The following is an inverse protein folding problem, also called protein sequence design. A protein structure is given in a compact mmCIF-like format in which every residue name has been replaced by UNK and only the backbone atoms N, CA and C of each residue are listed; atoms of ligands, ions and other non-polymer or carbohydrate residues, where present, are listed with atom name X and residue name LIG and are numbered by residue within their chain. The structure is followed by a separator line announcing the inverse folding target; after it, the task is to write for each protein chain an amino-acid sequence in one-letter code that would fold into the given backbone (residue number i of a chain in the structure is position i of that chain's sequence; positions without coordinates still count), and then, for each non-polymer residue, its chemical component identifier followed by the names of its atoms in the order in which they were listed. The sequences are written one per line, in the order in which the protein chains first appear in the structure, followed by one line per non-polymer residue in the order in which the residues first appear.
data_IF_440591621388
#
_entry.id   IF_440591621388
#
_cell.length_a   1.000
_cell.length_b   1.000
_cell.length_c   1.000
_cell.angle_alpha   90.00
_cell.angle_beta   90.00
_cell.angle_gamma   90.00
#
_symmetry.space_group_name_H-M   'P 1'
#
loop_
_entity.id
_entity.type
_entity.pdbx_description
1 polymer ?
#
# COMPACT_ATOMS: atom_id res chain seq x y z
N UNK A 1 22.00 1.78 13.48
CA UNK A 1 22.89 1.12 12.41
C UNK A 1 23.38 0.98 11.63
N UNK A 2 24.62 1.26 11.62
CA UNK A 2 25.04 1.64 10.32
C UNK A 2 26.31 0.89 9.73
N UNK A 3 25.79 0.15 8.62
CA UNK A 3 26.87 -0.48 7.26
C UNK A 3 26.97 -0.54 6.41
N UNK A 4 28.71 0.36 6.40
CA UNK A 4 29.46 0.57 5.52
C UNK A 4 29.24 -0.22 4.17
N UNK A 5 28.71 0.04 3.10
CA UNK A 5 29.37 -1.00 1.15
C UNK A 5 29.30 -0.09 0.12
N UNK A 6 29.39 -1.00 -0.97
CA UNK A 6 29.34 -0.55 -1.97
C UNK A 6 27.82 -0.79 -2.61
N UNK A 7 26.94 0.17 -3.53
CA UNK A 7 26.15 0.01 -4.47
C UNK A 7 26.43 -0.54 -5.18
N UNK A 8 25.71 -1.66 -5.60
CA UNK A 8 26.16 -2.78 -7.00
C UNK A 8 25.21 -2.45 -8.18
N UNK A 9 24.05 -2.44 -7.59
CA UNK A 9 22.76 -2.80 -8.30
C UNK A 9 21.17 -1.51 -7.48
N UNK A 10 20.74 -0.54 -8.23
CA UNK A 10 19.56 0.10 -7.91
C UNK A 10 18.73 -0.58 -9.26
N UNK A 11 16.95 -0.59 -8.51
CA UNK A 11 16.10 -0.39 -9.21
C UNK A 11 15.52 0.79 -10.18
N UNK A 12 14.67 0.35 -10.80
CA UNK A 12 14.24 1.92 -11.61
C UNK A 12 13.04 2.10 -10.48
N UNK A 13 13.01 3.16 -10.38
CA UNK A 13 12.19 4.25 -9.65
C UNK A 13 10.63 3.94 -9.71
N UNK A 14 9.90 3.26 -8.84
CA UNK A 14 8.57 2.86 -8.79
C UNK A 14 7.61 3.65 -8.15
N UNK A 15 6.32 4.58 -8.32
CA UNK A 15 5.82 5.28 -7.64
C UNK A 15 4.62 3.90 -6.52
N UNK A 16 5.13 4.29 -5.11
CA UNK A 16 4.04 3.66 -4.28
C UNK A 16 3.28 4.70 -3.68
N UNK A 17 2.14 3.91 -3.34
CA UNK A 17 0.45 5.01 -2.70
C UNK A 17 1.34 5.34 -1.10
N UNK A 18 1.33 6.44 -0.60
CA UNK A 18 1.46 6.70 0.35
C UNK A 18 -0.09 6.70 1.14
N UNK A 19 -1.07 7.47 0.74
CA UNK A 19 -2.13 7.45 1.40
C UNK A 19 -3.20 7.01 -0.01
N UNK A 20 -3.83 5.88 -0.12
CA UNK A 20 -4.39 5.42 -1.55
C UNK A 20 -5.91 5.52 -0.88
N UNK A 21 -6.46 6.03 -1.76
CA UNK A 21 -8.05 6.08 -1.35
C UNK A 21 -8.48 5.18 -2.44
N UNK A 22 -9.50 4.47 -1.99
CA UNK A 22 -10.26 3.67 -2.09
C UNK A 22 -11.78 4.15 -1.95
N UNK A 23 -12.87 3.35 -3.09
CA UNK A 23 -14.16 3.67 -3.16
C UNK A 23 -14.99 2.61 -3.07
N UNK A 24 -16.19 2.76 -2.77
CA UNK A 24 -17.44 1.44 -2.52
C UNK A 24 -18.23 1.67 -3.91
N UNK A 25 -17.78 0.85 -5.10
CA UNK A 25 -19.10 0.63 -6.35
C UNK A 25 -20.34 1.15 -6.06
N UNK A 26 -20.71 -0.06 -4.88
CA UNK A 26 -22.26 0.74 -4.41
C UNK A 26 -22.93 2.00 -3.46
N UNK A 27 -22.28 1.80 -2.73
CA UNK A 27 -22.63 3.05 -1.65
C UNK A 27 -21.68 4.39 -2.30
N UNK A 28 -20.55 4.97 -2.93
CA UNK A 28 -19.66 5.17 -3.50
C UNK A 28 -18.87 6.38 -2.32
N UNK A 29 -19.09 5.45 -0.99
CA UNK A 29 -17.92 5.43 0.06
C UNK A 29 -16.57 5.41 0.05
N UNK A 30 -16.03 7.07 -0.25
CA UNK A 30 -14.77 7.13 -0.38
C UNK A 30 -13.84 6.58 0.89
N UNK A 31 -12.89 6.29 1.07
CA UNK A 31 -11.80 5.88 2.66
C UNK A 31 -10.44 5.81 1.99
N UNK A 32 -9.60 6.55 3.06
CA UNK A 32 -8.46 6.34 2.53
C UNK A 32 -7.43 5.76 3.69
N UNK A 33 -6.50 4.92 2.93
CA UNK A 33 -5.84 3.97 3.63
C UNK A 33 -4.52 3.86 3.72
N UNK A 34 -4.02 4.07 4.94
CA UNK A 34 -1.89 4.31 4.91
C UNK A 34 -1.75 3.35 4.53
N UNK A 35 -0.50 3.43 3.41
CA UNK A 35 0.39 2.03 3.38
C UNK A 35 1.46 2.39 4.65
N UNK A 36 1.94 1.20 4.81
CA UNK A 36 3.05 1.36 5.77
C UNK A 36 4.22 1.45 5.54
N UNK A 37 5.03 2.32 6.21
CA UNK A 37 6.53 2.53 5.44
C UNK A 37 7.51 1.53 4.93
N UNK A 38 8.01 1.34 4.02
CA UNK A 38 9.09 0.22 4.00
C UNK A 38 8.53 -0.73 2.64
N UNK A 39 8.60 -2.27 2.77
CA UNK A 39 8.10 -3.07 1.77
C UNK A 39 6.29 -3.25 2.20
N UNK A 40 5.59 -2.61 3.24
CA UNK A 40 4.53 -3.30 3.24
C UNK A 40 3.75 -2.43 2.47
N UNK A 41 2.48 -3.24 2.22
CA UNK A 41 1.71 -2.76 1.40
C UNK A 41 -0.18 -2.49 2.22
N UNK A 42 -0.74 -1.53 1.81
CA UNK A 42 -1.70 -0.85 2.18
C UNK A 42 -3.23 -2.10 2.18
N UNK A 43 -3.72 -2.74 3.11
CA UNK A 43 -4.69 -4.02 3.01
C UNK A 43 -5.87 -3.41 3.17
N UNK A 44 -6.90 -3.82 1.93
CA UNK A 44 -7.78 -3.14 1.40
C UNK A 44 -9.03 -4.14 2.55
N UNK A 45 -10.04 -3.76 3.01
CA UNK A 45 -10.44 -4.42 3.81
C UNK A 45 -11.99 -5.16 2.36
N UNK A 46 -12.32 -6.19 2.95
CA UNK A 46 -13.04 -7.19 2.42
C UNK A 46 -14.65 -6.66 2.17
N UNK A 47 -14.92 -6.29 3.16
CA UNK A 47 -16.06 -5.56 3.37
C UNK A 47 -16.59 -4.21 3.30
N UNK A 48 -17.11 -3.42 2.81
CA UNK A 48 -17.65 -2.01 2.92
C UNK A 48 -17.89 -1.72 4.26
N UNK A 49 -17.52 -1.04 4.77
CA UNK A 49 -17.58 -0.51 6.50
C UNK A 49 -18.53 1.46 6.39
N UNK A 50 -18.95 1.94 5.21
CA UNK A 50 -19.94 2.88 5.31
C UNK A 50 -21.30 2.57 6.14
N UNK A 51 -21.19 3.97 6.46
CA UNK A 51 -22.47 3.85 7.70
C UNK A 51 -23.81 3.41 6.40
N UNK A 52 -24.11 3.54 5.13
CA UNK A 52 -25.20 3.12 4.64
C UNK A 52 -24.96 1.66 4.35
N UNK A 53 -23.96 1.14 4.49
CA UNK A 53 -23.75 -0.39 4.46
C UNK A 53 -24.47 -0.96 5.84
N UNK A 54 -23.72 -0.48 6.76
CA UNK A 54 -24.02 -1.22 8.03
C UNK A 54 -25.77 -1.11 8.43
N UNK A 55 -26.35 0.10 8.01
CA UNK A 55 -28.00 0.60 8.11
C UNK A 55 -28.15 -0.92 6.85
N UNK A 56 -28.03 -1.00 6.08
CA UNK A 56 -28.61 -1.46 5.04
C UNK A 56 -28.40 -2.89 5.42
N UNK A 57 -27.39 -3.89 6.16
CA UNK A 57 -27.84 -5.07 6.73
C UNK A 57 -28.25 -5.04 7.81
N UNK A 58 -28.64 -4.00 9.21
CA UNK A 58 -29.39 -3.69 10.35
C UNK A 58 -30.33 -3.93 9.78
N UNK A 59 -31.44 -2.94 8.57
CA UNK A 59 -32.81 -3.12 8.24
C UNK A 59 -33.01 -4.13 7.26
N UNK A 60 -32.29 -5.02 6.91
CA UNK A 60 -32.61 -6.32 6.18
C UNK A 60 -32.72 -6.35 4.52
N UNK A 61 -31.99 -5.08 4.25
CA UNK A 61 -31.58 -4.85 2.50
C UNK A 61 -30.09 -5.67 2.41
N UNK A 62 -29.78 -6.01 1.16
CA UNK A 62 -28.57 -6.26 0.35
C UNK A 62 -27.67 -5.46 0.76
N UNK A 63 -26.50 -5.54 1.77
CA UNK A 63 -25.59 -4.87 1.93
C UNK A 63 -24.74 -4.87 0.05
N UNK A 64 -23.82 -3.84 0.57
CA UNK A 64 -22.35 -4.23 -0.52
C UNK A 64 -21.62 -5.49 -0.42
N UNK A 65 -21.49 -5.64 -1.64
CA UNK A 65 -20.70 -7.19 -1.55
C UNK A 65 -19.83 -7.44 -1.46
N UNK A 66 -18.95 -8.34 -1.25
CA UNK A 66 -17.51 -8.66 -0.99
C UNK A 66 -16.78 -8.07 -1.94
N UNK A 67 -16.21 -7.57 -1.16
CA UNK A 67 -14.76 -6.89 -1.98
C UNK A 67 -15.27 -6.05 -2.90
N UNK A 68 -16.17 -4.69 -2.55
CA UNK A 68 -16.52 -3.85 -3.31
C UNK A 68 -15.96 -2.45 -3.70
N UNK A 69 -14.54 -2.47 -3.05
CA UNK A 69 -14.02 -1.15 -3.39
C UNK A 69 -12.72 -1.27 -4.63
N UNK A 70 -12.73 0.13 -5.32
CA UNK A 70 -11.94 0.12 -6.43
C UNK A 70 -10.39 1.25 -5.31
N UNK A 71 -9.59 1.28 -6.15
CA UNK A 71 -8.73 2.13 -6.11
C UNK A 71 -8.59 3.53 -6.88
N UNK A 72 -9.16 4.69 -6.09
CA UNK A 72 -9.09 5.85 -7.24
C UNK A 72 -8.01 6.90 -7.01
N UNK A 73 -7.22 6.73 -7.83
CA UNK A 73 -5.55 6.95 -8.34
C UNK A 73 -5.65 8.79 -8.19
N UNK A 74 -6.88 9.67 -8.74
CA UNK A 74 -7.07 10.74 -8.31
C UNK A 74 -6.56 11.57 -7.23
N UNK A 75 -7.11 10.71 -6.06
CA UNK A 75 -7.88 10.75 -4.62
C UNK A 75 -6.34 10.51 -4.19
N UNK A 76 -5.15 9.59 -4.77
CA UNK A 76 -4.64 9.11 -3.93
C UNK A 76 -3.02 9.94 -3.86
N UNK A 77 -2.14 9.37 -3.21
CA UNK A 77 -0.65 10.49 -2.97
C UNK A 77 0.24 9.43 -3.06
N UNK A 78 1.10 9.65 -4.07
CA UNK A 78 1.89 8.36 -3.95
C UNK A 78 3.33 9.27 -3.99
N UNK A 79 4.84 8.19 -3.16
CA UNK A 79 6.49 8.65 -3.08
C UNK A 79 7.11 8.13 -4.16
N UNK A 80 8.29 7.96 -4.23
CA UNK A 80 8.98 7.23 -5.26
C UNK A 80 9.70 6.13 -4.03
N UNK A 81 9.53 5.01 -5.06
CA UNK A 81 10.34 3.94 -4.20
C UNK A 81 11.27 2.82 -5.09
N UNK A 82 12.61 3.48 -4.79
CA UNK A 82 13.72 2.63 -5.12
C UNK A 82 14.33 1.42 -3.66
N UNK A 83 14.60 0.51 -4.65
CA UNK A 83 15.38 -0.65 -3.77
C UNK A 83 16.75 -0.61 -4.71
N UNK A 84 17.89 -1.17 -3.46
CA UNK A 84 19.62 -0.73 -3.65
C UNK A 84 19.76 -1.93 -3.24
N UNK A 85 20.67 -2.65 -3.96
CA UNK A 85 21.93 -3.73 -3.44
C UNK A 85 22.84 -3.35 -2.90
N UNK A 86 23.11 -3.54 -1.96
CA UNK A 86 24.78 -2.93 -1.10
C UNK A 86 25.38 -4.34 -0.93
N UNK A 87 26.71 -4.33 -1.63
CA UNK A 87 27.66 -5.02 -1.39
C UNK A 87 28.82 -4.67 -0.31
N UNK A 88 29.42 -5.65 0.53
CA UNK A 88 30.26 -5.31 1.66
C UNK A 88 31.33 -5.02 1.36
N UNK A 89 32.17 -3.99 1.76
CA UNK A 89 33.77 -3.55 1.31
C UNK A 89 34.48 -5.16 0.98
N UNK A 90 35.21 -4.71 -0.06
CA UNK A 90 36.15 -5.56 -0.36
C UNK A 90 37.16 -6.21 1.01
N UNK A 91 37.75 -5.48 1.31
CA UNK A 91 38.71 -5.45 3.18
C UNK A 91 37.70 -6.21 4.18
N UNK A 92 36.39 -6.59 4.08
CA UNK A 92 35.97 -6.91 5.03
C UNK A 92 35.33 -8.73 4.44
N UNK A 93 35.59 -8.95 3.53
CA UNK A 93 35.32 -10.42 2.17
C UNK A 93 36.28 -11.24 3.01
N UNK A 94 36.13 -12.08 3.78
CA UNK A 94 37.30 -13.33 4.38
C UNK A 94 37.88 -14.11 3.48
N UNK A 95 39.22 -13.42 3.61
CA UNK A 95 40.36 -14.34 2.91
C UNK A 95 40.71 -15.42 3.45
N UNK A 96 40.47 -16.73 3.38
CA UNK A 96 41.09 -17.78 3.61
C UNK A 96 42.71 -18.05 2.88
#
# INVERSE_FOLDING_TARGET
VNVPGIAISASRVRPKAQRMAIQCRNCNEVRYLISPNGYGNAQVPRYCTGASNTDARAGGAPGCPIDPYIVVPELSTFVDYQSLKLQERPEMVPTV
#
